data_IF_281549491558
#
_entry.id   IF_281549491558
#
_cell.length_a   1.000
_cell.length_b   1.000
_cell.length_c   1.000
_cell.angle_alpha   90.00
_cell.angle_beta   90.00
_cell.angle_gamma   90.00
#
_symmetry.space_group_name_H-M   'P 1'
#
loop_
_entity.id
_entity.type
_entity.pdbx_description
1 polymer ?
#
# COMPACT_ATOMS: atom_id res chain seq x y z
N UNK A 1 68.59 -35.82 -34.45
CA UNK A 1 68.11 -34.79 -33.23
C UNK A 1 67.37 -34.17 -33.62
N UNK A 2 66.24 -35.14 -33.30
CA UNK A 2 64.52 -34.62 -32.99
C UNK A 2 64.68 -33.34 -32.29
N UNK A 3 63.76 -31.96 -33.26
CA UNK A 3 63.45 -31.13 -32.43
C UNK A 3 61.74 -31.33 -32.14
N UNK A 4 61.52 -31.52 -30.95
CA UNK A 4 59.96 -31.78 -30.60
C UNK A 4 59.45 -30.52 -30.44
N UNK A 5 58.69 -30.06 -31.23
CA UNK A 5 57.16 -28.78 -32.06
C UNK A 5 56.52 -29.31 -30.33
N UNK A 6 56.01 -28.68 -29.54
CA UNK A 6 55.23 -28.20 -28.63
C UNK A 6 53.86 -27.35 -28.90
N UNK A 7 53.07 -28.21 -29.46
CA UNK A 7 51.82 -27.96 -29.23
C UNK A 7 50.49 -27.47 -28.57
N UNK A 8 50.87 -26.50 -27.82
CA UNK A 8 50.26 -25.86 -26.75
C UNK A 8 49.65 -24.80 -26.86
N UNK A 9 49.01 -24.69 -27.35
CA UNK A 9 48.24 -22.61 -27.39
C UNK A 9 47.11 -22.91 -28.65
N UNK A 10 45.78 -23.74 -28.00
CA UNK A 10 44.93 -23.53 -28.80
C UNK A 10 43.95 -24.02 -27.15
N UNK A 11 43.94 -23.26 -26.02
CA UNK A 11 43.00 -23.13 -25.24
C UNK A 11 42.42 -21.84 -25.31
N UNK A 12 42.97 -20.81 -25.41
CA UNK A 12 42.72 -19.28 -24.61
C UNK A 12 41.75 -18.09 -25.08
N UNK A 13 40.97 -18.70 -26.31
CA UNK A 13 40.24 -17.24 -26.63
C UNK A 13 38.90 -17.32 -27.09
N UNK A 14 38.14 -18.10 -25.63
CA UNK A 14 37.17 -17.76 -25.33
C UNK A 14 37.26 -17.24 -23.70
N UNK A 15 37.82 -15.59 -23.79
CA UNK A 15 37.66 -15.27 -22.46
C UNK A 15 36.06 -14.15 -22.69
N UNK A 16 35.91 -14.82 -22.01
CA UNK A 16 34.08 -14.19 -21.70
C UNK A 16 34.34 -12.97 -21.26
N UNK A 17 33.51 -12.04 -22.12
CA UNK A 17 32.92 -11.02 -21.67
C UNK A 17 32.27 -10.92 -20.43
N UNK A 18 32.81 -10.88 -19.39
CA UNK A 18 32.48 -10.77 -17.89
C UNK A 18 31.68 -9.62 -18.68
N UNK A 19 30.15 -9.37 -17.90
CA UNK A 19 30.00 -7.49 -17.85
C UNK A 19 30.82 -7.24 -16.83
N UNK A 20 30.84 -6.14 -17.00
CA UNK A 20 31.70 -5.00 -16.75
C UNK A 20 30.84 -5.08 -14.93
N UNK A 21 31.54 -5.07 -13.52
CA UNK A 21 30.40 -5.11 -12.42
C UNK A 21 30.06 -3.81 -12.45
N UNK A 22 28.72 -3.83 -11.99
CA UNK A 22 28.07 -2.60 -11.77
C UNK A 22 28.90 -1.31 -11.10
N UNK A 23 28.46 0.11 -11.60
CA UNK A 23 29.43 0.83 -10.84
C UNK A 23 28.91 0.44 -9.13
N UNK A 24 29.73 0.70 -8.61
CA UNK A 24 29.53 0.68 -6.79
C UNK A 24 29.07 1.81 -6.50
N UNK A 25 27.84 1.86 -6.42
CA UNK A 25 26.12 2.78 -5.78
C UNK A 25 26.46 2.61 -4.70
N UNK A 26 26.58 4.05 -3.67
CA UNK A 26 25.91 3.62 -2.21
C UNK A 26 24.72 2.96 -2.13
N UNK A 27 24.41 2.93 -1.04
CA UNK A 27 23.18 2.11 -0.70
C UNK A 27 21.86 2.36 -0.74
N UNK A 28 21.59 4.16 -0.73
CA UNK A 28 20.72 4.69 -1.31
C UNK A 28 20.46 4.95 -2.79
N UNK A 29 21.97 4.76 -3.43
CA UNK A 29 21.85 5.08 -4.86
C UNK A 29 21.07 3.83 -5.39
N UNK A 30 21.16 2.37 -5.10
CA UNK A 30 21.03 1.01 -5.71
C UNK A 30 19.80 0.95 -4.97
N UNK A 31 19.30 1.36 -4.24
CA UNK A 31 17.54 1.64 -4.01
C UNK A 31 17.26 2.62 -4.62
N UNK A 32 17.61 3.50 -5.03
CA UNK A 32 17.22 4.51 -5.81
C UNK A 32 16.71 3.89 -7.23
N UNK A 33 17.44 3.15 -8.12
CA UNK A 33 17.51 2.61 -8.90
C UNK A 33 16.83 1.07 -9.22
N UNK A 34 16.50 0.81 -8.09
CA UNK A 34 15.68 -0.55 -7.87
C UNK A 34 16.56 -1.68 -8.41
N UNK A 35 18.13 -1.67 -7.94
CA UNK A 35 18.93 -2.34 -8.23
C UNK A 35 18.80 -3.08 -6.43
N UNK A 36 18.13 -3.43 -5.61
CA UNK A 36 17.96 -4.26 -3.92
C UNK A 36 17.94 -5.50 -4.89
N UNK A 37 18.71 -6.44 -3.91
CA UNK A 37 18.92 -7.75 -3.42
C UNK A 37 18.13 -8.11 -2.47
N UNK A 38 16.70 -7.41 -2.10
CA UNK A 38 16.29 -8.05 -0.44
C UNK A 38 15.41 -9.09 -1.40
N UNK A 39 15.30 -10.23 -0.31
CA UNK A 39 14.76 -11.30 -0.31
C UNK A 39 13.54 -11.42 0.29
N UNK A 40 12.24 -10.97 -0.44
CA UNK A 40 11.06 -10.68 0.31
C UNK A 40 10.42 -12.09 0.74
N UNK A 41 10.46 -12.85 -0.66
CA UNK A 41 10.08 -14.38 -0.81
C UNK A 41 10.53 -15.04 0.58
N UNK A 42 11.64 -15.03 0.61
CA UNK A 42 12.42 -15.79 2.14
C UNK A 42 11.83 -15.65 3.36
N UNK A 43 11.19 -14.50 3.52
CA UNK A 43 11.11 -13.71 4.53
C UNK A 43 9.01 -13.79 4.61
N UNK A 44 8.48 -14.46 3.70
CA UNK A 44 6.98 -14.30 3.45
C UNK A 44 6.39 -14.90 4.84
N UNK A 45 7.04 -15.99 5.24
CA UNK A 45 6.54 -16.84 6.68
C UNK A 45 6.81 -15.74 8.14
N UNK A 46 7.56 -14.58 7.91
CA UNK A 46 7.78 -13.56 9.04
C UNK A 46 6.53 -12.80 8.67
N UNK A 47 6.61 -12.00 7.28
CA UNK A 47 5.10 -10.79 7.25
C UNK A 47 3.46 -11.49 7.72
N UNK A 48 3.69 -12.60 7.08
CA UNK A 48 2.40 -13.59 6.91
C UNK A 48 1.96 -13.56 8.95
N UNK A 49 3.26 -13.76 9.51
CA UNK A 49 3.10 -14.03 10.59
C UNK A 49 2.53 -13.19 11.64
N UNK A 50 3.06 -11.91 10.81
CA UNK A 50 2.82 -10.57 12.03
C UNK A 50 1.51 -10.42 11.58
N UNK A 51 1.39 -10.39 10.38
CA UNK A 51 -0.26 -9.92 10.20
C UNK A 51 -1.47 -11.23 10.62
N UNK A 52 -0.94 -12.46 10.77
CA UNK A 52 -2.09 -13.23 11.50
C UNK A 52 -2.30 -12.69 12.90
N UNK A 53 -0.73 -12.51 13.76
CA UNK A 53 -1.14 -11.66 14.77
C UNK A 53 -1.68 -10.84 14.90
N UNK A 54 -1.76 -9.72 14.42
CA UNK A 54 -2.34 -8.61 14.03
C UNK A 54 -4.03 -8.68 14.01
N UNK A 55 -4.19 -9.40 12.95
CA UNK A 55 -5.66 -10.13 13.17
C UNK A 55 -6.35 -10.67 14.20
N UNK A 56 -5.29 -11.33 15.38
CA UNK A 56 -5.71 -11.92 16.01
C UNK A 56 -5.90 -10.78 16.98
N UNK A 57 -5.24 -10.42 17.06
CA UNK A 57 -6.06 -8.69 18.05
C UNK A 57 -6.72 -7.87 18.03
N UNK A 58 -6.88 -7.57 16.42
CA UNK A 58 -8.10 -7.50 15.71
C UNK A 58 -9.27 -8.01 16.72
N UNK A 59 -9.45 -9.07 16.31
CA UNK A 59 -10.40 -10.23 16.66
C UNK A 59 -10.90 -9.71 17.80
N UNK A 60 -10.08 -10.45 18.66
CA UNK A 60 -10.01 -10.39 20.08
C UNK A 60 -10.40 -9.07 20.44
N UNK A 61 -9.66 -7.88 20.32
CA UNK A 61 -10.18 -6.57 20.55
C UNK A 61 -11.95 -6.08 19.70
N UNK A 62 -12.12 -6.61 18.70
CA UNK A 62 -13.35 -6.49 18.13
C UNK A 62 -14.61 -7.36 19.03
N UNK A 63 -13.86 -8.60 19.39
CA UNK A 63 -14.98 -9.64 20.58
C UNK A 63 -15.08 -8.60 21.96
N UNK A 64 -14.07 -8.76 22.38
CA UNK A 64 -14.49 -8.03 23.73
C UNK A 64 -14.57 -6.44 24.71
N UNK A 65 -13.83 -5.49 23.15
CA UNK A 65 -14.60 -3.94 23.14
C UNK A 65 -15.47 -3.60 22.03
N UNK A 66 -15.38 -4.44 20.97
CA UNK A 66 -16.60 -3.88 19.80
C UNK A 66 -15.64 -2.67 19.08
N UNK A 67 -16.30 -1.80 18.56
CA UNK A 67 -15.96 -0.81 17.50
C UNK A 67 -16.18 0.90 18.68
N UNK A 68 -15.65 1.85 19.06
CA UNK A 68 -16.10 2.89 19.61
C UNK A 68 -16.86 4.15 18.37
N UNK A 69 -18.11 3.68 17.94
CA UNK A 69 -18.81 3.88 17.02
C UNK A 69 -18.92 5.98 17.70
N UNK A 70 -19.02 6.68 16.62
CA UNK A 70 -19.12 8.22 17.15
C UNK A 70 -20.68 8.49 16.78
N UNK A 71 -21.23 9.75 17.50
CA UNK A 71 -22.60 10.00 17.56
C UNK A 71 -23.59 10.11 16.24
N UNK A 72 -22.94 10.12 14.94
CA UNK A 72 -22.97 9.91 13.73
C UNK A 72 -23.76 8.72 13.54
N UNK A 73 -23.38 7.90 13.91
CA UNK A 73 -23.72 6.26 14.03
C UNK A 73 -24.76 5.51 14.84
N UNK A 74 -24.57 5.78 16.35
CA UNK A 74 -25.32 5.45 17.29
C UNK A 74 -26.71 6.30 18.02
N UNK A 75 -26.06 7.75 16.73
CA UNK A 75 -27.24 8.54 17.55
C UNK A 75 -27.30 9.46 19.30
N UNK A 76 -27.92 10.51 19.65
CA UNK A 76 -28.24 10.80 20.85
C UNK A 76 -27.27 12.16 21.17
N UNK A 77 -26.74 12.16 22.23
CA UNK A 77 -26.32 13.79 22.25
C UNK A 77 -25.22 13.80 22.81
N UNK A 78 -23.79 14.94 22.67
CA UNK A 78 -22.64 15.31 23.12
C UNK A 78 -23.29 17.17 23.37
N UNK A 79 -22.17 16.94 24.53
CA UNK A 79 -22.17 18.56 24.82
C UNK A 79 -19.98 17.99 25.11
N UNK A 80 -19.80 19.26 24.24
CA UNK A 80 -18.29 19.55 24.89
C UNK A 80 -17.77 20.97 25.76
N UNK A 81 -17.01 20.77 26.76
CA UNK A 81 -16.56 22.05 27.30
C UNK A 81 -15.25 22.00 27.52
N UNK A 82 -14.70 23.24 28.04
CA UNK A 82 -13.33 22.82 28.85
C UNK A 82 -13.06 22.35 29.79
N UNK A 83 -12.03 21.41 29.92
CA UNK A 83 -11.81 20.71 31.38
C UNK A 83 -11.36 20.82 31.99
N UNK A 84 -10.71 22.59 32.19
CA UNK A 84 -10.14 22.94 33.12
C UNK A 84 -10.93 23.03 34.76
N UNK A 85 -12.37 23.23 34.59
CA UNK A 85 -13.37 22.91 36.07
C UNK A 85 -14.03 22.15 35.59
N UNK A 86 -14.11 21.25 34.84
CA UNK A 86 -14.96 20.34 34.56
C UNK A 86 -14.48 18.44 34.77
N UNK A 87 -14.34 18.24 35.92
CA UNK A 87 -13.98 16.55 36.37
C UNK A 87 -15.22 15.95 35.56
N UNK A 88 -14.29 14.63 35.38
CA UNK A 88 -15.26 13.28 35.57
C UNK A 88 -16.42 12.76 35.80
N UNK A 89 -16.00 13.04 37.51
CA UNK A 89 -17.26 13.15 38.49
C UNK A 89 -18.11 14.75 38.87
N UNK A 90 -17.95 15.94 38.12
CA UNK A 90 -18.76 16.46 38.07
C UNK A 90 -19.60 16.31 37.35
N UNK A 91 -19.52 16.18 35.79
CA UNK A 91 -20.10 15.70 34.77
C UNK A 91 -21.30 14.51 35.07
N UNK A 92 -20.56 13.32 35.66
CA UNK A 92 -21.53 12.03 36.16
C UNK A 92 -23.07 12.75 36.96
N UNK A 93 -22.44 13.37 38.05
CA UNK A 93 -23.03 14.58 38.75
C UNK A 93 -24.30 15.46 38.16
N UNK A 94 -24.16 16.06 37.07
CA UNK A 94 -24.96 17.07 36.18
C UNK A 94 -25.64 15.90 35.59
N UNK A 95 -24.94 14.47 35.26
CA UNK A 95 -26.26 13.52 33.73
C UNK A 95 -26.96 13.26 35.24
N UNK A 96 -26.82 12.95 36.43
CA UNK A 96 -27.37 12.02 37.40
C UNK A 96 -28.40 13.31 37.48
N UNK A 97 -28.44 14.03 38.16
CA UNK A 97 -29.09 15.46 38.40
C UNK A 97 -30.09 15.72 37.89
N UNK A 98 -29.80 16.11 36.28
CA UNK A 98 -30.80 16.01 35.02
C UNK A 98 -31.55 14.43 34.62
N UNK A 99 -31.32 13.37 35.43
CA UNK A 99 -32.40 12.19 35.16
C UNK A 99 -31.62 11.70 33.62
N UNK A 100 -30.27 11.69 33.64
CA UNK A 100 -29.86 11.22 32.37
C UNK A 100 -28.50 9.60 32.91
N UNK A 101 -29.75 8.56 32.18
CA UNK A 101 -28.44 7.11 32.23
C UNK A 101 -27.85 7.89 32.17
N UNK A 102 -27.03 6.95 32.98
CA UNK A 102 -24.89 7.59 33.20
C UNK A 102 -24.21 6.09 32.78
N UNK A 103 -25.18 4.87 32.22
CA UNK A 103 -24.47 3.71 32.10
C UNK A 103 -23.47 3.11 31.05
N UNK A 104 -24.57 4.04 30.44
CA UNK A 104 -24.02 4.32 28.38
C UNK A 104 -22.94 5.68 28.22
N UNK A 105 -22.95 6.07 28.92
CA UNK A 105 -22.41 7.36 29.12
C UNK A 105 -21.35 7.49 28.50
N UNK A 106 -20.40 8.13 27.60
CA UNK A 106 -19.15 7.99 27.03
C UNK A 106 -18.15 9.78 27.25
N UNK A 107 -17.76 9.83 28.37
CA UNK A 107 -16.66 10.67 28.66
C UNK A 107 -15.84 10.83 28.36
N UNK A 108 -14.85 11.30 27.57
CA UNK A 108 -13.63 11.53 26.63
C UNK A 108 -13.21 12.74 26.82
N UNK A 109 -12.03 12.83 27.16
CA UNK A 109 -10.83 14.05 27.05
C UNK A 109 -10.36 14.31 25.48
N UNK A 110 -10.73 15.26 24.81
CA UNK A 110 -9.87 15.80 24.03
C UNK A 110 -9.30 17.39 24.06
N UNK A 111 -8.05 17.44 23.03
CA UNK A 111 -7.16 18.51 22.79
C UNK A 111 -7.52 19.01 21.64
N UNK A 112 -8.34 19.75 22.14
CA UNK A 112 -8.73 20.72 20.31
C UNK A 112 -7.52 22.22 20.59
N UNK A 113 -7.09 22.52 19.86
CA UNK A 113 -6.61 24.44 19.44
C UNK A 113 -5.67 24.60 20.81
N UNK A 114 -4.97 23.05 21.61
CA UNK A 114 -4.54 23.02 22.64
C UNK A 114 -4.63 23.99 24.23
N UNK A 115 -6.37 23.21 24.31
CA UNK A 115 -7.19 23.26 25.05
C UNK A 115 -7.61 22.25 24.99
N UNK A 116 -7.85 21.91 26.85
CA UNK A 116 -8.07 20.25 26.50
C UNK A 116 -10.10 20.95 26.84
N UNK A 117 -11.13 19.68 26.38
CA UNK A 117 -11.79 19.80 26.37
C UNK A 117 -12.16 18.25 27.04
N UNK A 118 -13.33 18.21 27.73
CA UNK A 118 -14.26 17.38 28.20
C UNK A 118 -15.48 17.09 27.24
N UNK A 119 -15.29 15.63 26.33
CA UNK A 119 -17.02 15.83 25.13
C UNK A 119 -17.48 14.37 26.08
N UNK A 120 -18.55 14.63 26.01
CA UNK A 120 -19.69 13.78 26.78
C UNK A 120 -20.96 13.49 26.04
N UNK A 121 -21.00 12.09 25.53
CA UNK A 121 -21.88 11.42 24.89
C UNK A 121 -22.77 10.94 25.31
N UNK A 122 -24.28 10.82 25.54
CA UNK A 122 -24.95 10.07 26.26
C UNK A 122 -26.01 9.71 24.97
N UNK A 123 -27.35 8.60 24.68
CA UNK A 123 -28.38 8.74 24.09
C UNK A 123 -29.13 9.37 23.83
N UNK A 124 -30.27 9.54 23.46
CA UNK A 124 -31.13 10.21 22.53
C UNK A 124 -31.79 11.06 23.60
N UNK A 125 -31.65 12.14 24.08
CA UNK A 125 -32.58 13.23 25.39
C UNK A 125 -33.52 13.72 25.03
N UNK A 126 -34.44 14.16 25.83
CA UNK A 126 -35.84 15.28 25.23
C UNK A 126 -34.75 16.66 25.13
N UNK A 127 -35.53 17.36 24.63
CA UNK A 127 -34.67 18.67 24.33
C UNK A 127 -34.83 19.77 25.75
N UNK A 128 -35.61 19.67 26.23
CA UNK A 128 -35.79 19.92 28.16
C UNK A 128 -34.71 19.54 29.06
N UNK A 129 -34.45 18.15 28.74
CA UNK A 129 -33.24 17.80 29.63
C UNK A 129 -31.82 17.82 28.61
N UNK A 130 -31.76 18.15 27.74
CA UNK A 130 -30.08 18.69 26.68
C UNK A 130 -30.18 20.02 27.08
N UNK A 131 -31.33 20.41 27.30
CA UNK A 131 -30.79 22.35 27.48
C UNK A 131 -30.66 22.26 29.16
N UNK A 132 -31.62 21.32 30.01
CA UNK A 132 -30.69 21.35 30.92
C UNK A 132 -29.25 20.91 31.74
N UNK A 133 -29.07 19.84 30.54
CA UNK A 133 -27.23 19.75 31.40
C UNK A 133 -26.21 20.54 30.29
N UNK A 134 -27.00 21.13 29.70
CA UNK A 134 -26.18 22.53 29.15
C UNK A 134 -25.92 23.34 29.66
N UNK A 135 -27.27 23.88 30.62
CA UNK A 135 -26.84 25.33 31.37
C UNK A 135 -26.63 24.37 32.60
N UNK A 136 -26.78 23.41 33.24
CA UNK A 136 -25.21 22.95 34.20
C UNK A 136 -24.43 22.61 33.85
N UNK A 137 -23.48 22.64 33.02
CA UNK A 137 -22.57 22.16 32.32
C UNK A 137 -21.81 23.92 32.44
N UNK A 138 -22.59 25.04 31.70
CA UNK A 138 -22.22 26.30 31.86
C UNK A 138 -21.89 26.63 33.03
N UNK A 139 -22.83 26.56 33.72
CA UNK A 139 -22.88 27.19 35.08
C UNK A 139 -21.08 26.69 35.97
N UNK A 140 -21.25 25.29 35.90
CA UNK A 140 -19.71 24.58 36.26
C UNK A 140 -18.82 25.52 35.43
N UNK A 141 -18.38 25.59 34.40
CA UNK A 141 -17.54 26.10 33.51
C UNK A 141 -17.34 27.61 33.62
N UNK A 142 -18.32 28.14 34.14
CA UNK A 142 -18.41 29.79 34.45
C UNK A 142 -18.49 30.43 32.75
N UNK A 143 -18.75 30.09 31.72
CA UNK A 143 -19.14 30.60 30.52
C UNK A 143 -19.95 29.43 29.66
N UNK A 144 -21.13 29.52 29.33
CA UNK A 144 -21.74 29.08 28.68
C UNK A 144 -21.69 28.75 27.04
N UNK A 145 -21.12 30.15 26.68
CA UNK A 145 -20.32 30.34 25.28
C UNK A 145 -19.04 29.41 24.96
N UNK A 146 -18.94 28.65 26.45
CA UNK A 146 -17.40 27.79 26.18
C UNK A 146 -18.05 26.00 25.60
N UNK A 147 -19.38 25.73 26.15
CA UNK A 147 -20.19 24.73 25.76
C UNK A 147 -20.79 24.83 24.13
N UNK A 148 -20.62 23.31 23.52
CA UNK A 148 -20.88 23.43 22.61
C UNK A 148 -22.11 21.83 22.62
N UNK A 149 -23.15 22.15 22.10
CA UNK A 149 -24.57 21.32 22.31
C UNK A 149 -24.67 20.62 20.52
N UNK A 150 -24.31 19.33 20.15
CA UNK A 150 -24.86 18.79 19.22
C UNK A 150 -25.75 17.23 19.18
N UNK A 151 -26.70 17.36 18.84
CA UNK A 151 -27.58 16.17 18.82
C UNK A 151 -28.09 15.42 17.38
N UNK A 152 -28.33 14.16 17.45
CA UNK A 152 -28.16 13.34 16.16
C UNK A 152 -29.41 11.84 16.87
N UNK A 153 -30.57 11.92 15.77
CA UNK A 153 -31.49 11.20 16.32
C UNK A 153 -31.02 10.05 15.86
N UNK A 154 -31.47 8.87 16.41
CA UNK A 154 -30.72 7.49 16.48
C UNK A 154 -31.25 7.29 14.95
N UNK A 155 -32.68 7.33 14.79
CA UNK A 155 -33.06 6.89 13.17
C UNK A 155 -32.31 7.65 12.20
N UNK A 156 -31.28 8.97 12.48
CA UNK A 156 -30.35 9.34 11.39
C UNK A 156 -28.75 8.09 11.46
N UNK A 157 -28.32 8.07 12.79
CA UNK A 157 -27.37 7.07 12.53
C UNK A 157 -27.78 6.35 12.60
N UNK A 158 -28.84 5.06 12.09
CA UNK A 158 -28.93 4.00 11.48
C UNK A 158 -29.13 4.29 9.86
N UNK A 159 -29.60 5.23 9.44
CA UNK A 159 -29.72 5.56 8.03
C UNK A 159 -27.89 5.67 7.54
N UNK A 160 -27.29 6.86 8.42
CA UNK A 160 -25.88 6.40 8.01
C UNK A 160 -25.12 5.20 7.56
N UNK A 161 -25.44 4.34 9.12
CA UNK A 161 -24.73 3.14 9.15
C UNK A 161 -25.10 2.32 7.87
N UNK A 162 -26.26 2.52 7.41
CA UNK A 162 -27.08 1.38 6.79
C UNK A 162 -26.48 2.04 5.05
N UNK A 163 -26.66 3.04 4.89
CA UNK A 163 -25.60 3.61 3.90
C UNK A 163 -23.58 3.58 3.48
N UNK A 164 -23.73 3.87 4.72
CA UNK A 164 -22.21 3.26 4.77
C UNK A 164 -21.60 1.76 4.56
N UNK A 165 -22.29 0.91 5.23
CA UNK A 165 -21.98 -0.12 5.02
C UNK A 165 -22.12 -1.13 3.49
N UNK A 166 -23.27 -0.41 3.01
CA UNK A 166 -24.03 -0.59 1.64
C UNK A 166 -22.92 0.02 0.69
N UNK A 167 -22.41 1.14 0.97
CA UNK A 167 -20.97 2.01 -0.10
C UNK A 167 -19.79 1.09 0.22
N UNK A 168 -19.43 0.51 1.59
CA UNK A 168 -18.03 -0.55 1.35
C UNK A 168 -18.36 -2.00 0.33
N UNK A 169 -19.63 -2.51 0.41
CA UNK A 169 -19.80 -3.92 -0.19
C UNK A 169 -20.08 -3.24 -1.48
N UNK A 170 -20.72 -2.39 -2.23
CA UNK A 170 -20.89 -1.99 -3.61
C UNK A 170 -19.64 -1.43 -3.95
N UNK A 171 -18.40 -0.86 -2.99
CA UNK A 171 -17.19 -0.61 -3.34
C UNK A 171 -16.20 -1.90 -3.67
N UNK A 172 -16.32 -2.36 -2.45
CA UNK A 172 -15.57 -4.02 -2.70
C UNK A 172 -16.26 -4.79 -4.09
N UNK A 173 -17.50 -4.85 -4.20
CA UNK A 173 -17.72 -5.60 -5.52
C UNK A 173 -17.50 -4.90 -6.85
N UNK A 174 -17.52 -3.72 -6.74
CA UNK A 174 -16.62 -2.72 -8.08
C UNK A 174 -15.12 -2.82 -8.26
N UNK A 175 -14.63 -3.12 -7.30
CA UNK A 175 -12.86 -3.13 -7.17
C UNK A 175 -12.92 -4.51 -7.86
N UNK A 176 -13.54 -5.61 -7.14
CA UNK A 176 -13.17 -7.04 -7.22
C UNK A 176 -13.25 -7.44 -8.33
N UNK A 177 -14.83 -6.99 -8.81
CA UNK A 177 -15.06 -7.19 -10.62
C UNK A 177 -14.08 -6.39 -11.77
N UNK A 178 -13.34 -5.08 -11.27
CA UNK A 178 -12.65 -4.50 -12.08
C UNK A 178 -10.68 -4.93 -12.02
N UNK A 179 -10.51 -5.55 -10.66
CA UNK A 179 -9.52 -6.93 -10.80
C UNK A 179 -9.33 -7.96 -11.70
N UNK A 180 -10.88 -8.67 -11.38
CA UNK A 180 -10.52 -9.74 -12.13
C UNK A 180 -10.67 -9.97 -13.35
N UNK A 181 -11.40 -8.47 -14.41
CA UNK A 181 -11.27 -8.18 -15.57
C UNK A 181 -9.79 -7.79 -16.22
N UNK A 182 -8.83 -6.94 -14.99
CA UNK A 182 -7.82 -6.19 -15.33
C UNK A 182 -6.47 -7.62 -15.35
N UNK A 183 -7.19 -9.05 -14.47
CA UNK A 183 -6.25 -9.65 -13.83
C UNK A 183 -6.06 -11.23 -14.11
N UNK A 184 -5.48 -12.18 -13.62
CA UNK A 184 -5.79 -13.53 -13.75
C UNK A 184 -6.42 -13.37 -12.21
N UNK A 185 -7.37 -14.61 -12.13
CA UNK A 185 -8.19 -15.00 -11.21
C UNK A 185 -7.42 -15.23 -10.18
N UNK A 186 -5.84 -15.64 -10.22
CA UNK A 186 -5.08 -15.81 -9.03
C UNK A 186 -4.52 -14.30 -8.36
N UNK A 187 -4.43 -13.61 -9.33
CA UNK A 187 -3.59 -12.08 -8.62
C UNK A 187 -5.08 -11.49 -8.44
N UNK A 188 -6.33 -11.91 -8.93
CA UNK A 188 -7.57 -10.99 -8.07
C UNK A 188 -7.16 -11.68 -6.76
N UNK A 189 -7.50 -12.85 -6.32
CA UNK A 189 -7.39 -13.39 -5.36
C UNK A 189 -6.35 -12.98 -4.13
N UNK A 190 -5.18 -12.81 -4.66
CA UNK A 190 -4.36 -12.27 -3.91
C UNK A 190 -4.34 -10.60 -3.28
N UNK A 191 -4.76 -9.81 -4.43
CA UNK A 191 -4.84 -8.63 -4.58
C UNK A 191 -6.43 -8.37 -3.40
N UNK A 192 -7.48 -9.49 -3.54
CA UNK A 192 -8.56 -9.29 -2.61
C UNK A 192 -8.26 -9.68 -1.02
N UNK A 193 -7.48 -10.61 -0.95
CA UNK A 193 -7.32 -11.06 0.38
C UNK A 193 -6.17 -9.99 0.99
N UNK A 194 -5.16 -8.86 0.02
CA UNK A 194 -4.71 -7.89 0.19
C UNK A 194 -5.66 -6.85 1.01
N UNK A 195 -6.24 -6.79 -0.15
CA UNK A 195 -7.76 -5.24 0.81
C UNK A 195 -8.42 -5.98 2.38
N UNK A 196 -9.33 -7.37 1.86
CA UNK A 196 -9.61 -7.83 3.48
C UNK A 196 -8.77 -7.52 4.88
N UNK A 197 -7.62 -7.96 4.49
CA UNK A 197 -6.47 -7.60 5.53
C UNK A 197 -6.18 -6.14 6.06
N UNK A 198 -6.22 -5.50 4.81
CA UNK A 198 -6.36 -4.01 5.27
C UNK A 198 -7.33 -3.36 6.02
N UNK A 199 -8.49 -3.52 5.70
CA UNK A 199 -9.90 -3.24 6.29
C UNK A 199 -9.47 -3.90 7.91
N UNK A 200 -9.47 -5.38 8.19
CA UNK A 200 -9.65 -5.80 9.07
C UNK A 200 -8.46 -5.09 10.52
N UNK A 201 -7.38 -4.86 9.49
CA UNK A 201 -5.72 -4.01 10.54
C UNK A 201 -6.04 -2.64 10.93
N UNK A 202 -7.37 -1.86 9.73
CA UNK A 202 -6.99 -0.70 10.10
C UNK A 202 -8.45 -0.49 10.76
N UNK A 203 -9.08 -1.47 10.91
CA UNK A 203 -10.81 -1.61 11.71
C UNK A 203 -9.88 -1.87 13.13
N UNK A 204 -8.94 -3.01 13.17
CA UNK A 204 -8.24 -3.38 13.87
C UNK A 204 -7.97 -2.42 15.01
N UNK A 205 -6.84 -1.24 14.58
CA UNK A 205 -6.30 -0.22 15.27
C UNK A 205 -7.17 0.22 15.94
N UNK A 206 -8.35 0.62 15.10
CA UNK A 206 -9.43 1.59 15.43
C UNK A 206 -9.98 1.05 17.01
N UNK A 207 -10.64 -0.28 16.72
CA UNK A 207 -10.81 -0.93 18.15
C UNK A 207 -10.25 -1.24 19.27
N UNK A 208 -8.50 -0.92 18.95
CA UNK A 208 -7.58 -1.51 20.69
C UNK A 208 -7.36 -0.15 21.09
N UNK A 209 -7.39 0.71 19.63
CA UNK A 209 -6.81 2.25 20.15
C UNK A 209 -8.04 3.12 20.77
N UNK A 210 -9.25 2.25 20.71
CA UNK A 210 -10.57 2.84 21.20
C UNK A 210 -10.84 4.27 20.27
N UNK A 211 -10.25 4.42 18.84
CA UNK A 211 -10.74 5.65 17.91
C UNK A 211 -11.74 5.49 17.85
N UNK A 212 -12.58 6.78 17.48
CA UNK A 212 -13.88 7.14 17.65
C UNK A 212 -14.27 6.95 15.76
N UNK A 213 -15.14 6.40 15.82
CA UNK A 213 -15.68 5.58 13.98
C UNK A 213 -16.84 7.12 13.36
N UNK A 214 -16.24 7.64 12.47
CA UNK A 214 -16.86 8.70 12.26
C UNK A 214 -17.16 8.47 10.80
N UNK A 215 -18.45 9.20 10.20
CA UNK A 215 -18.38 9.42 8.60
C UNK A 215 -17.19 9.61 7.89
N UNK A 216 -16.14 10.46 8.35
CA UNK A 216 -15.24 11.03 7.81
C UNK A 216 -14.10 9.29 7.74
N UNK A 217 -13.80 9.18 8.69
CA UNK A 217 -13.48 7.57 9.15
C UNK A 217 -13.76 6.67 8.03
N UNK A 218 -15.22 6.16 7.64
CA UNK A 218 -15.45 5.40 6.44
C UNK A 218 -14.60 5.72 5.20
N UNK A 219 -14.90 7.10 5.12
CA UNK A 219 -14.77 7.92 3.85
C UNK A 219 -13.32 7.41 3.43
N UNK A 220 -12.48 7.60 4.72
CA UNK A 220 -10.74 7.50 4.73
C UNK A 220 -11.01 6.36 4.04
N UNK A 221 -11.55 5.10 4.64
CA UNK A 221 -11.09 3.46 4.54
C UNK A 221 -11.44 3.24 3.45
N UNK A 222 -12.77 3.88 2.75
CA UNK A 222 -13.09 3.84 1.10
C UNK A 222 -11.92 3.85 0.21
N UNK A 223 -11.38 5.08 0.79
CA UNK A 223 -9.98 5.91 0.09
C UNK A 223 -8.92 5.12 0.42
N UNK A 224 -8.79 4.63 1.18
CA UNK A 224 -7.29 3.58 1.26
C UNK A 224 -7.21 2.50 0.68
N UNK A 225 -8.68 1.85 0.59
CA UNK A 225 -8.51 0.71 -0.10
C UNK A 225 -8.39 1.01 -1.59
N UNK A 226 -8.36 2.38 -2.14
CA UNK A 226 -8.13 2.33 -3.61
C UNK A 226 -7.05 2.55 -3.65
N UNK A 227 -6.16 3.50 -2.77
CA UNK A 227 -4.53 3.14 -2.79
C UNK A 227 -3.70 2.42 -2.38
N UNK A 228 -4.36 1.01 -1.39
CA UNK A 228 -3.52 0.25 -0.96
C UNK A 228 -3.97 -1.03 -2.59
N UNK A 229 -4.83 -0.90 -3.42
CA UNK A 229 -5.33 -1.48 -4.23
C UNK A 229 -4.22 -0.81 -5.23
N UNK A 230 -4.40 0.22 -5.78
CA UNK A 230 -3.04 0.48 -6.96
C UNK A 230 -1.90 0.31 -6.68
N UNK A 231 -1.26 0.39 -4.93
CA UNK A 231 -0.34 -0.22 -5.12
C UNK A 231 0.51 -1.91 -5.56
N UNK A 232 -0.80 -2.65 -5.28
CA UNK A 232 -0.73 -3.80 -5.71
C UNK A 232 -1.04 -3.96 -7.36
N UNK A 233 -1.38 -3.47 -7.82
CA UNK A 233 -1.19 -3.22 -9.39
C UNK A 233 -0.29 -3.17 -9.38
N UNK A 234 0.17 -2.38 -9.40
CA UNK A 234 1.99 -1.75 -9.99
C UNK A 234 2.55 -3.19 -9.92
N UNK A 235 2.52 -3.48 -8.39
CA UNK A 235 3.86 -4.80 -8.37
C UNK A 235 2.98 -6.32 -9.41
N UNK A 236 1.67 -5.97 -9.09
CA UNK A 236 1.50 -7.32 -10.14
C UNK A 236 1.82 -6.95 -11.76
N UNK A 237 1.56 -5.81 -11.89
CA UNK A 237 2.20 -5.55 -13.49
C UNK A 237 3.39 -6.00 -14.35
N UNK A 238 4.41 -5.67 -12.97
CA UNK A 238 5.76 -5.97 -12.65
C UNK A 238 5.89 -7.18 -12.85
N UNK A 239 5.16 -8.13 -11.98
CA UNK A 239 5.43 -9.47 -11.97
C UNK A 239 4.74 -10.26 -13.47
N UNK A 240 3.78 -9.62 -13.99
CA UNK A 240 3.39 -9.97 -14.91
C UNK A 240 4.37 -10.01 -16.26
N UNK A 241 5.31 -8.68 -16.65
CA UNK A 241 6.08 -8.13 -17.06
C UNK A 241 7.24 -9.07 -17.29
N UNK A 242 7.32 -9.53 -15.65
CA UNK A 242 8.67 -10.32 -15.54
C UNK A 242 8.50 -11.87 -15.77
N UNK A 243 6.79 -12.34 -15.55
CA UNK A 243 6.59 -13.89 -15.88
C UNK A 243 6.75 -14.19 -17.31
N UNK A 244 6.37 -13.19 -18.39
CA UNK A 244 6.54 -13.28 -19.52
C UNK A 244 7.88 -13.61 -20.05
N UNK A 245 9.26 -12.47 -19.31
CA UNK A 245 10.39 -12.65 -19.89
C UNK A 245 11.05 -13.55 -19.10
N UNK A 246 10.21 -14.22 -18.02
CA UNK A 246 11.19 -15.39 -17.74
C UNK A 246 10.67 -16.91 -17.99
N UNK A 247 9.74 -16.79 -18.99
CA UNK A 247 8.76 -17.86 -19.24
C UNK A 247 9.49 -18.92 -20.27
N UNK A 248 10.79 -19.01 -20.68
CA UNK A 248 11.73 -19.52 -21.16
C UNK A 248 12.93 -20.25 -20.13
N UNK A 249 13.20 -19.75 -19.11
CA UNK A 249 14.53 -19.57 -17.74
C UNK A 249 13.27 -20.72 -16.86
N UNK A 250 14.48 -21.92 -16.36
CA UNK A 250 14.06 -22.53 -14.78
C UNK A 250 14.21 -22.18 -13.85
N UNK A 251 13.41 -20.44 -13.84
CA UNK A 251 13.06 -20.46 -12.33
C UNK A 251 12.31 -20.12 -11.43
N UNK A 252 12.38 -20.46 -9.99
CA UNK A 252 11.13 -20.52 -8.99
C UNK A 252 10.53 -19.66 -9.51
N UNK A 253 8.81 -19.67 -9.20
CA UNK A 253 7.90 -18.49 -9.48
C UNK A 253 8.48 -17.01 -8.17
N UNK A 254 9.25 -17.84 -7.31
CA UNK A 254 9.04 -17.29 -5.90
C UNK A 254 10.38 -15.96 -6.56
N UNK A 255 11.13 -16.24 -7.44
CA UNK A 255 12.28 -15.63 -7.74
C UNK A 255 11.81 -14.46 -9.01
N UNK A 256 10.64 -14.84 -9.54
CA UNK A 256 9.97 -14.11 -10.38
C UNK A 256 9.56 -12.92 -9.66
N UNK A 257 8.91 -13.24 -8.74
CA UNK A 257 7.81 -12.45 -7.72
C UNK A 257 9.38 -11.28 -6.72
N UNK A 258 10.12 -11.61 -6.06
CA UNK A 258 11.00 -11.34 -5.84
C UNK A 258 12.05 -9.99 -6.65
N UNK A 259 12.18 -10.69 -8.05
CA UNK A 259 13.08 -9.62 -8.76
C UNK A 259 11.91 -8.31 -8.98
N UNK A 260 10.46 -8.76 -9.65
CA UNK A 260 10.18 -7.73 -9.61
C UNK A 260 9.51 -6.93 -8.67
N UNK A 261 9.34 -7.35 -7.31
CA UNK A 261 9.23 -6.57 -6.51
C UNK A 261 10.79 -5.58 -6.05
N UNK A 262 11.94 -6.22 -6.06
CA UNK A 262 13.26 -5.27 -5.80
C UNK A 262 12.89 -4.34 -7.29
N UNK A 263 12.52 -4.40 -8.06
CA UNK A 263 12.07 -3.40 -9.15
C UNK A 263 11.58 -2.45 -8.94
N UNK A 264 10.14 -2.88 -8.25
CA UNK A 264 9.40 -2.05 -8.04
C UNK A 264 9.30 -1.28 -6.86
N UNK A 265 10.25 -1.76 -5.51
CA UNK A 265 10.25 -1.21 -4.51
C UNK A 265 10.44 0.05 -4.40
N UNK A 266 11.33 1.16 -4.57
CA UNK A 266 11.62 2.20 -4.40
C UNK A 266 10.30 3.05 -5.24
N UNK A 267 9.37 2.87 -6.27
CA UNK A 267 8.62 3.65 -6.63
C UNK A 267 7.49 3.39 -5.81
N UNK A 268 6.86 2.08 -4.97
CA UNK A 268 5.82 2.05 -4.27
C UNK A 268 6.12 2.52 -2.99
N UNK A 269 7.40 3.17 -2.71
CA UNK A 269 8.45 3.50 -1.11
C UNK A 269 8.40 5.40 -1.73
N UNK A 270 8.76 5.50 -2.65
CA UNK A 270 8.17 6.88 -3.28
C UNK A 270 6.59 7.27 -3.34
N UNK A 271 5.60 6.73 -3.62
CA UNK A 271 4.01 6.99 -3.71
C UNK A 271 3.65 7.24 -2.24
N UNK A 272 4.29 6.40 -1.33
CA UNK A 272 3.65 5.89 0.05
C UNK A 272 4.21 7.17 1.07
N UNK A 273 5.43 7.23 0.86
CA UNK A 273 5.70 8.39 1.50
C UNK A 273 5.24 9.83 0.46
N UNK A 274 5.25 10.16 -0.49
CA UNK A 274 4.33 11.07 -1.25
C UNK A 274 3.26 11.43 -1.11
N UNK A 275 2.28 10.20 -0.18
CA UNK A 275 1.11 10.34 0.15
C UNK A 275 1.00 10.52 1.59
N UNK A 276 1.59 9.60 2.94
CA UNK A 276 1.57 10.10 3.46
C UNK A 276 2.27 11.38 3.96
N UNK A 277 3.13 12.54 3.49
CA UNK A 277 3.45 13.77 3.89
C UNK A 277 1.55 14.82 3.93
N UNK A 278 1.17 14.39 2.95
CA UNK A 278 -0.27 15.51 3.26
C UNK A 278 -0.65 15.09 4.29
N UNK A 279 -1.02 13.82 4.84
CA UNK A 279 -1.98 13.64 5.74
C UNK A 279 -0.97 13.22 7.26
N UNK A 280 -0.43 13.28 7.22
CA UNK A 280 0.78 14.17 8.44
C UNK A 280 0.42 14.98 8.62
N UNK A 281 0.43 16.18 7.22
CA UNK A 281 0.29 17.97 7.44
C UNK A 281 -0.67 18.40 8.01
N UNK A 282 -1.81 17.70 7.36
CA UNK A 282 -3.37 17.83 8.01
C UNK A 282 -3.48 17.22 9.31
N UNK A 283 -2.74 15.97 10.01
CA UNK A 283 -2.59 15.16 11.15
C UNK A 283 -2.00 16.72 12.04
N UNK A 284 -0.78 16.84 11.80
CA UNK A 284 -0.61 18.30 12.85
C UNK A 284 -0.37 19.23 12.70
N UNK A 285 -1.06 20.13 11.36
CA UNK A 285 -1.73 21.64 11.18
C UNK A 285 -2.59 21.60 11.34
N UNK A 286 -3.49 20.34 10.64
CA UNK A 286 -5.36 20.61 10.45
C UNK A 286 -5.47 20.29 12.55
N UNK A 287 -4.92 18.87 13.20
CA UNK A 287 -5.72 18.61 14.23
C UNK A 287 -5.45 19.25 15.04
N UNK A 288 -3.33 19.18 15.17
CA UNK A 288 -2.66 19.89 16.49
C UNK A 288 -2.67 21.57 16.53
N UNK A 289 -2.66 22.04 15.39
CA UNK A 289 -2.66 23.45 15.64
C UNK A 289 -4.45 24.52 15.27
N UNK A 290 -5.10 23.80 13.91
CA UNK A 290 -6.20 24.29 13.94
C UNK A 290 -7.21 23.77 15.25
N UNK A 291 -7.02 22.42 15.83
CA UNK A 291 -8.27 22.29 16.31
C UNK A 291 -9.00 21.38 15.81
N UNK A 292 -8.88 21.07 14.68
CA UNK A 292 -9.95 20.27 13.51
C UNK A 292 -10.16 18.90 13.91
N UNK A 293 -11.00 18.45 15.07
CA UNK A 293 -11.18 17.04 15.34
C UNK A 293 -11.43 15.87 13.80
N UNK A 294 -12.56 16.62 13.72
CA UNK A 294 -12.83 15.73 12.09
C UNK A 294 -12.15 15.53 11.48
N UNK A 295 -11.20 16.44 10.75
CA UNK A 295 -9.94 16.58 9.93
C UNK A 295 -8.62 15.43 10.85
N UNK A 296 -8.46 15.36 12.21
CA UNK A 296 -7.99 14.81 12.62
C UNK A 296 -8.38 13.18 12.56
N UNK A 297 -9.40 12.48 12.89
CA UNK A 297 -10.43 11.29 12.61
C UNK A 297 -10.18 11.08 11.34
N UNK A 298 -9.94 11.86 10.33
CA UNK A 298 -9.79 11.44 8.40
C UNK A 298 -8.46 11.17 8.46
N UNK A 299 -7.33 12.13 8.86
CA UNK A 299 -6.14 11.73 8.93
C UNK A 299 -5.40 10.46 9.56
N UNK A 300 -6.07 10.42 10.98
CA UNK A 300 -5.42 9.01 11.43
C UNK A 300 -6.36 7.65 10.76
N UNK A 301 -7.19 8.22 10.08
CA UNK A 301 -7.47 6.73 9.25
C UNK A 301 -6.77 6.62 8.00
N UNK A 302 -6.76 7.59 7.19
CA UNK A 302 -5.78 7.77 6.41
C UNK A 302 -4.59 7.67 6.44
N UNK A 303 -3.73 7.40 7.48
CA UNK A 303 -2.05 7.46 7.69
C UNK A 303 -2.07 5.86 8.12
N UNK A 304 -2.84 5.94 9.31
CA UNK A 304 -3.00 4.01 9.56
C UNK A 304 -3.16 2.77 8.26
N UNK A 305 -4.09 3.12 7.29
CA UNK A 305 -4.60 2.92 6.19
C UNK A 305 -3.22 2.89 5.04
N UNK A 306 -2.47 3.75 4.73
CA UNK A 306 -1.86 4.05 3.58
C UNK A 306 -0.31 3.17 4.10
N UNK A 307 -0.10 3.04 5.50
CA UNK A 307 1.04 2.30 5.90
C UNK A 307 0.60 0.80 5.92
N UNK A 308 -0.64 0.39 5.81
CA UNK A 308 -1.15 -0.82 6.12
C UNK A 308 -1.37 -1.51 4.38
N UNK A 309 -1.87 -0.52 3.66
CA UNK A 309 -1.55 -1.01 1.96
C UNK A 309 -0.61 -1.27 1.87
N UNK A 310 0.36 -0.49 2.04
CA UNK A 310 1.78 -0.36 1.81
C UNK A 310 3.00 -2.15 2.16
N UNK A 311 2.27 -1.99 3.47
CA UNK A 311 2.91 -3.60 4.02
C UNK A 311 2.07 -4.52 3.38
N UNK A 312 0.71 -4.77 2.88
CA UNK A 312 0.03 -5.30 2.51
C UNK A 312 0.41 -5.99 1.23
N UNK A 313 0.01 -5.27 0.14
CA UNK A 313 1.26 -5.44 -1.36
C UNK A 313 2.40 -6.07 -0.99
N UNK A 314 3.11 -6.10 0.15
CA UNK A 314 4.68 -6.94 -0.08
C UNK A 314 3.81 -8.10 0.49
N UNK A 315 3.43 -8.24 1.53
CA UNK A 315 3.52 -9.34 2.36
C UNK A 315 2.56 -10.19 2.57
N UNK A 316 1.62 -9.50 1.89
CA UNK A 316 -0.16 -10.29 2.04
C UNK A 316 -0.27 -10.82 0.12
N UNK A 317 -0.35 -9.67 -0.90
CA UNK A 317 -0.58 -9.76 -1.94
C UNK A 317 0.31 -10.67 -2.23
N UNK A 318 1.29 -10.12 -2.44
CA UNK A 318 2.63 -11.19 -3.77
C UNK A 318 2.76 -12.53 -2.78
N UNK A 319 2.73 -12.74 -1.43
CA UNK A 319 3.29 -14.07 -1.10
C UNK A 319 1.59 -15.01 -1.35
N UNK A 320 0.51 -14.32 -1.24
CA UNK A 320 -0.87 -15.43 -1.83
C UNK A 320 -0.97 -15.42 -2.96
N UNK A 321 -0.09 -14.50 -3.74
CA UNK A 321 0.17 -14.65 -5.40
C UNK A 321 1.20 -16.25 -5.56
N UNK A 322 1.90 -15.98 -4.86
CA UNK A 322 3.03 -16.68 -5.18
C UNK A 322 2.26 -18.39 -4.72
N UNK A 323 1.79 -18.24 -3.47
CA UNK A 323 1.58 -20.07 -3.36
C UNK A 323 0.20 -20.29 -4.46
N UNK A 324 -0.48 -19.47 -4.82
CA UNK A 324 -1.52 -19.77 -5.49
C UNK A 324 -1.24 -20.36 -7.32
N UNK A 325 0.18 -19.71 -7.23
CA UNK A 325 0.73 -19.92 -8.85
C UNK A 325 1.86 -20.98 -8.69
N UNK A 326 1.94 -21.62 -7.58
CA UNK A 326 2.70 -22.39 -7.52
C UNK A 326 2.37 -23.90 -7.87
N UNK A 327 1.00 -23.51 -7.39
CA UNK A 327 0.08 -24.94 -7.82
C UNK A 327 -0.30 -24.95 -9.33
N UNK A 328 0.26 -24.70 -10.16
CA UNK A 328 0.04 -24.51 -11.66
C UNK A 328 0.78 -25.72 -12.28
N UNK A 329 0.71 -26.40 -12.63
CA UNK A 329 1.58 -27.30 -13.64
C UNK A 329 3.12 -27.33 -14.01
N UNK A 330 3.14 -25.84 -14.46
CA UNK A 330 4.08 -24.67 -14.85
C UNK A 330 5.50 -24.60 -14.05
N UNK A 331 4.98 -24.13 -12.77
CA UNK A 331 5.39 -23.71 -11.92
C UNK A 331 5.78 -24.42 -10.69
N UNK A 332 4.75 -25.80 -10.57
CA UNK A 332 5.19 -26.88 -10.04
C UNK A 332 6.32 -27.75 -9.87
N UNK A 333 6.60 -27.90 -11.05
CA UNK A 333 7.55 -28.84 -11.75
C UNK A 333 8.98 -27.66 -11.25
N UNK A 334 8.88 -26.45 -11.17
CA UNK A 334 9.87 -25.36 -10.58
C UNK A 334 10.30 -25.34 -9.29
N UNK A 335 9.17 -25.59 -8.18
CA UNK A 335 9.43 -25.82 -7.11
C UNK A 335 10.66 -26.34 -6.35
N UNK A 336 11.43 -27.33 -6.56
CA UNK A 336 12.56 -28.03 -6.24
C UNK A 336 13.74 -27.29 -6.60
N UNK A 337 13.36 -26.08 -7.59
CA UNK A 337 14.19 -25.75 -8.08
C UNK A 337 15.79 -24.56 -6.71
N UNK A 338 16.43 -24.61 -6.41
CA UNK A 338 17.25 -23.75 -5.32
C UNK A 338 16.56 -22.01 -6.18
N UNK A 339 16.35 -21.57 -4.79
CA UNK A 339 16.12 -19.67 -4.85
C UNK A 339 17.08 -18.99 -5.24
N UNK A 340 17.22 -18.41 -6.29
CA UNK A 340 17.95 -17.28 -6.28
C UNK A 340 18.42 -16.06 -5.06
N UNK A 341 19.30 -16.44 -4.54
CA UNK A 341 19.96 -15.54 -2.90
C UNK A 341 21.03 -14.34 -3.51
N UNK A 342 21.05 -13.43 -2.77
CA UNK A 342 22.54 -12.71 -2.74
C UNK A 342 22.54 -12.09 -4.37
N UNK A 343 23.83 -12.66 -4.22
CA UNK A 343 24.30 -12.36 -5.57
C UNK A 343 23.82 -12.75 -6.95
N UNK A 344 23.31 -13.57 -6.54
CA UNK A 344 21.99 -14.19 -8.21
C UNK A 344 20.97 -13.65 -8.28
N UNK A 345 20.43 -13.23 -7.02
CA UNK A 345 19.68 -12.21 -7.25
C UNK A 345 19.35 -10.76 -7.81
N UNK A 346 20.55 -10.45 -7.40
CA UNK A 346 21.27 -9.00 -7.75
C UNK A 346 21.18 -9.30 -9.53
N UNK A 347 22.03 -10.34 -9.98
CA UNK A 347 22.47 -10.12 -11.49
C UNK A 347 20.91 -10.42 -12.16
N UNK A 348 19.98 -11.26 -11.55
CA UNK A 348 18.72 -11.60 -11.98
C UNK A 348 18.08 -10.14 -12.26
N UNK A 349 17.74 -9.42 -11.01
CA UNK A 349 17.38 -7.43 -11.38
C UNK A 349 17.79 -6.90 -11.81
N UNK A 350 19.07 -6.94 -12.06
CA UNK A 350 20.35 -6.21 -12.91
C UNK A 350 20.25 -5.96 -14.28
N UNK A 351 19.96 -7.47 -14.59
CA UNK A 351 19.62 -8.04 -15.99
C UNK A 351 18.05 -7.79 -16.29
N UNK A 352 17.52 -7.22 -15.63
CA UNK A 352 15.52 -7.17 -15.74
C UNK A 352 15.99 -5.23 -16.05
N UNK A 353 16.56 -4.43 -15.58
CA UNK A 353 17.01 -3.02 -15.77
C UNK A 353 16.87 -2.55 -17.27
N UNK A 354 16.07 -1.32 -17.18
CA UNK A 354 16.78 -0.53 -18.81
C UNK A 354 17.82 -0.15 -18.92
N UNK A 355 19.02 -0.05 -18.01
CA UNK A 355 20.28 0.27 -18.25
C UNK A 355 20.80 -1.28 -19.18
N UNK A 356 20.66 -2.04 -18.53
CA UNK A 356 21.32 -3.74 -19.12
C UNK A 356 20.44 -3.90 -20.60
N UNK A 357 19.53 -3.78 -20.34
CA UNK A 357 18.42 -3.87 -22.01
C UNK A 357 19.09 -2.99 -23.17
N UNK A 358 19.63 -1.76 -22.56
CA UNK A 358 20.05 -1.23 -23.71
C UNK A 358 22.22 -1.47 -24.12
N UNK A 359 22.29 -1.88 -23.04
CA UNK A 359 23.58 -2.39 -23.08
C UNK A 359 23.30 -3.33 -23.86
N UNK A 360 22.79 -4.67 -23.61
CA UNK A 360 22.17 -5.77 -24.46
C UNK A 360 22.10 -5.60 -26.22
N UNK A 361 21.53 -4.10 -26.30
CA UNK A 361 21.05 -4.11 -27.55
C UNK A 361 22.47 -3.21 -27.92
N UNK A 362 22.92 -2.46 -27.30
CA UNK A 362 24.52 -2.19 -27.84
C UNK A 362 25.50 -3.04 -28.08
N UNK A 363 25.52 -3.91 -27.27
CA UNK A 363 26.49 -5.18 -27.76
C UNK A 363 25.71 -5.97 -28.96
N UNK A 364 24.63 -6.22 -28.84
CA UNK A 364 24.14 -7.17 -30.16
C UNK A 364 25.13 -6.03 -31.58
N UNK A 365 24.68 -4.76 -31.59
CA UNK A 365 25.01 -3.79 -32.27
C UNK A 365 26.59 -4.09 -32.67
N UNK A 366 26.93 -3.89 -31.33
CA UNK A 366 28.66 -4.28 -31.59
C UNK A 366 29.11 -5.82 -32.40
N UNK A 367 28.65 -6.49 -31.64
CA UNK A 367 29.13 -8.01 -32.07
C UNK A 367 28.44 -8.37 -33.56
N UNK A 368 27.71 -7.60 -33.89
CA UNK A 368 27.28 -7.95 -35.33
C UNK A 368 28.43 -6.64 -36.44
N UNK A 369 28.80 -6.01 -35.91
CA UNK A 369 30.32 -5.45 -36.37
C UNK A 369 31.82 -5.97 -36.62
N UNK A 370 31.60 -7.25 -35.33
CA UNK A 370 32.63 -7.93 -35.61
C UNK A 370 32.92 -9.19 -36.23
N UNK A 371 31.58 -9.52 -36.15
CA UNK A 371 30.83 -10.86 -36.51
C UNK A 371 31.23 -10.37 -38.56
N UNK A 372 31.08 -9.43 -39.17
CA UNK A 372 31.28 -9.19 -40.47
C UNK A 372 32.35 -9.22 -40.54
N UNK A 373 33.81 -9.42 -39.93
CA UNK A 373 35.34 -8.90 -40.32
C UNK A 373 35.81 -10.18 -40.22
N UNK A 374 34.87 -11.51 -40.00
CA UNK A 374 35.47 -12.62 -40.27
C UNK A 374 35.65 -14.08 -41.41
N UNK A 375 34.55 -13.12 -42.19
CA UNK A 375 33.87 -13.98 -43.85
C UNK A 375 34.52 -14.06 -44.71
N UNK A 376 36.00 -15.09 -44.42
CA UNK A 376 36.62 -14.90 -45.51
C UNK A 376 35.64 -15.42 -46.87
N UNK A 377 34.71 -15.41 -47.16
CA UNK A 377 33.80 -15.97 -48.08
C UNK A 377 33.17 -14.23 -48.45
N UNK A 378 33.97 -13.42 -49.65
CA UNK A 378 33.47 -12.74 -50.79
C UNK A 378 31.98 -12.01 -50.69
N UNK A 379 31.24 -11.90 -49.22
CA UNK A 379 30.06 -11.09 -49.60
C UNK A 379 30.42 -10.04 -48.75
N UNK A 380 30.42 -8.73 -49.52
CA UNK A 380 30.73 -7.27 -48.80
C UNK A 380 29.54 -6.69 -48.42
N UNK A 381 29.35 -6.99 -47.28
CA UNK A 381 28.12 -6.56 -46.77
C UNK A 381 28.40 -4.96 -46.68
N UNK A 382 28.26 -4.10 -47.16
CA UNK A 382 28.39 -2.63 -47.07
C UNK A 382 27.95 -2.17 -45.65
N UNK A 383 28.70 -1.85 -44.78
CA UNK A 383 28.45 -1.13 -43.46
C UNK A 383 26.96 0.17 -43.55
N UNK A 384 25.88 0.15 -43.14
CA UNK A 384 25.02 1.09 -43.52
C UNK A 384 25.41 1.97 -42.41
N UNK A 385 26.11 3.11 -42.53
CA UNK A 385 26.42 4.38 -42.22
C UNK A 385 25.02 5.45 -41.95
N UNK A 386 24.99 5.79 -41.15
CA UNK A 386 23.50 6.63 -40.23
C UNK A 386 23.30 7.64 -41.71
N UNK A 387 24.17 8.10 -42.76
CA UNK A 387 24.13 8.47 -43.82
C UNK A 387 23.01 7.80 -44.53
N UNK A 388 22.93 6.67 -44.61
CA UNK A 388 22.30 5.77 -45.71
C UNK A 388 20.95 5.44 -45.40
N UNK A 389 20.87 5.62 -44.16
CA UNK A 389 19.71 5.50 -43.36
C UNK A 389 18.28 6.68 -44.08
N UNK A 390 19.18 7.71 -44.14
CA UNK A 390 18.46 8.82 -44.86
C UNK A 390 18.23 9.18 -46.00
N UNK A 391 18.73 8.34 -46.63
CA UNK A 391 18.16 8.28 -48.01
C UNK A 391 17.21 7.64 -48.55
N UNK A 392 16.49 6.94 -47.98
CA UNK A 392 14.77 6.40 -48.00
C UNK A 392 14.32 7.70 -48.32
N UNK A 393 13.09 7.90 -49.52
CA UNK A 393 12.04 8.62 -48.82
C UNK A 393 11.60 8.42 -48.17
N UNK A 394 10.67 9.54 -47.35
CA UNK A 394 9.47 9.28 -46.61
C UNK A 394 8.30 8.75 -47.20
N UNK A 395 7.97 7.15 -46.31
CA UNK A 395 6.89 6.59 -46.64
C UNK A 395 5.40 7.72 -47.08
N UNK A 396 4.66 7.40 -47.90
CA UNK A 396 3.53 8.81 -48.09
C UNK A 396 2.67 8.14 -47.30
N UNK A 397 2.24 8.88 -46.55
CA UNK A 397 1.16 8.93 -45.63
C UNK A 397 -0.64 8.19 -45.88
N UNK A 398 -0.80 7.15 -45.41
CA UNK A 398 -2.05 7.03 -45.96
C UNK A 398 -3.15 7.48 -45.67
N UNK A 399 -3.54 8.60 -46.48
CA UNK A 399 -4.65 8.92 -46.49
C UNK A 399 -6.13 8.64 -45.61
N UNK A 400 -6.63 8.74 -44.69
CA UNK A 400 -7.72 8.35 -44.16
C UNK A 400 -8.74 8.75 -44.82
N UNK A 401 -9.73 7.87 -45.49
CA UNK A 401 -10.73 8.39 -45.88
C UNK A 401 -11.96 8.95 -44.78
N UNK A 402 -12.61 9.85 -44.98
CA UNK A 402 -13.56 10.33 -44.26
C UNK A 402 -15.13 9.67 -44.82
#
# INVERSE_FOLDING_TARGET
MTSTLDTDSTGEAASHLDPLPPPRRNVFGRLYHGETRMDFMGRKWFGLGVSLTLIVITLASLGFQGLNLGLDFEGGVQWEAPSANLSRDDVLTILNDNGVNTADAKITNVNASGIDRVRIQVGEQPPEIRQAVFDAIGAKVGNVEDVSSTSVSSSWGSEITSKAVRALIVFVILVSLFIAWRFEWRMAAGAIAAMIHDVLISVGVYSVLRLEVTPSTVIAFLTILGFSLYDTIVVYDKINENTARFSGARLPYDDVINVSMNQVFMRSLNTNVTAVLPVLSLLVVGSGIMGAIALRDFALALFVGLITGSYSSIFIAAPVLAELKVQTPKWKSLRSVPRATGVELERLVLGGSPAARREAVRNRAGAGVTAANDDKFGVVHRPTTPEAVLSHPPRPRKKTRR
#
